data_IF_650788399606
#
_entry.id   IF_650788399606
#
_cell.length_a   1.000
_cell.length_b   1.000
_cell.length_c   1.000
_cell.angle_alpha   90.00
_cell.angle_beta   90.00
_cell.angle_gamma   90.00
#
_symmetry.space_group_name_H-M   'P 1'
#
loop_
_entity.id
_entity.type
_entity.pdbx_description
1 polymer ?
#
# COMPACT_ATOMS: atom_id res chain seq x y z
N UNK A 1 21.09 17.22 40.70
CA UNK A 1 21.13 15.79 40.60
C UNK A 1 19.93 15.04 40.84
N UNK A 2 19.81 14.95 39.40
CA UNK A 2 19.98 13.23 38.67
C UNK A 2 18.65 12.38 39.86
N UNK A 3 17.81 11.73 39.28
CA UNK A 3 17.50 11.16 37.91
C UNK A 3 16.26 10.47 37.33
N UNK A 4 16.41 10.62 35.93
CA UNK A 4 14.69 9.68 35.27
C UNK A 4 15.02 8.31 35.78
N UNK A 5 13.96 7.82 35.70
CA UNK A 5 13.43 6.84 35.08
C UNK A 5 12.33 6.52 34.11
N UNK A 6 12.41 6.40 33.37
CA UNK A 6 11.69 5.55 31.86
C UNK A 6 11.17 4.11 31.74
N UNK A 7 9.53 3.96 32.04
CA UNK A 7 9.28 3.17 31.31
C UNK A 7 8.85 2.84 30.31
N UNK A 8 9.33 2.21 29.13
CA UNK A 8 9.01 1.99 27.79
C UNK A 8 8.21 0.57 27.77
N UNK A 9 7.02 0.78 27.20
CA UNK A 9 5.96 0.07 27.02
C UNK A 9 6.21 -0.83 25.52
N UNK A 10 6.42 -1.74 25.05
CA UNK A 10 6.42 -2.44 23.59
C UNK A 10 5.39 -2.49 22.88
N UNK A 11 5.21 -1.58 21.93
CA UNK A 11 4.39 -1.77 21.09
C UNK A 11 4.17 -2.86 20.41
N UNK A 12 3.09 -3.62 20.26
CA UNK A 12 2.77 -5.05 19.48
C UNK A 12 1.87 -4.83 18.21
N UNK A 13 2.04 -3.94 17.50
CA UNK A 13 1.73 -3.60 16.28
C UNK A 13 1.82 -5.47 15.14
N UNK A 14 0.67 -6.34 15.74
CA UNK A 14 0.43 -7.42 14.71
C UNK A 14 -0.24 -7.23 13.20
N UNK A 15 0.22 -6.67 12.13
CA UNK A 15 0.05 -6.82 10.79
C UNK A 15 -1.08 -8.44 10.69
N UNK A 16 -1.84 -7.72 9.98
CA UNK A 16 -2.84 -8.70 9.38
C UNK A 16 -2.30 -9.40 7.97
N UNK A 17 -1.67 -10.25 8.06
CA UNK A 17 -1.27 -11.00 6.59
C UNK A 17 -2.59 -11.87 6.13
N UNK A 18 -3.35 -11.48 5.34
CA UNK A 18 -4.37 -11.97 4.28
C UNK A 18 -3.90 -13.23 3.88
N UNK A 19 -4.46 -14.24 4.92
CA UNK A 19 -4.45 -15.76 4.14
C UNK A 19 -5.48 -16.19 4.25
N UNK A 20 -6.06 -16.81 3.18
CA UNK A 20 -7.56 -17.34 3.11
C UNK A 20 -8.26 -18.06 4.06
N UNK A 21 -8.89 -17.74 4.85
CA UNK A 21 -9.38 -18.26 6.08
C UNK A 21 -10.31 -19.45 5.35
N UNK A 22 -10.24 -20.82 6.06
CA UNK A 22 -10.72 -21.94 5.39
C UNK A 22 -12.59 -21.92 5.70
N UNK A 23 -13.12 -22.42 4.42
CA UNK A 23 -15.02 -21.83 4.39
C UNK A 23 -15.52 -22.37 5.84
N UNK A 24 -15.15 -23.30 6.45
CA UNK A 24 -15.21 -23.83 8.20
C UNK A 24 -15.48 -22.75 9.04
N UNK A 25 -14.72 -22.08 9.09
CA UNK A 25 -14.89 -21.23 10.13
C UNK A 25 -15.83 -19.61 10.12
N UNK A 26 -16.12 -19.42 8.83
CA UNK A 26 -17.78 -18.66 8.49
C UNK A 26 -18.54 -19.34 8.87
N UNK A 27 -18.69 -21.14 8.34
CA UNK A 27 -20.29 -22.02 8.89
C UNK A 27 -20.01 -21.51 10.24
N UNK A 28 -18.83 -21.61 10.68
CA UNK A 28 -18.87 -22.17 12.52
C UNK A 28 -19.17 -20.44 13.18
N UNK A 29 -18.40 -19.56 12.65
CA UNK A 29 -18.98 -18.40 13.46
C UNK A 29 -20.63 -17.74 13.00
N UNK A 30 -21.05 -18.10 11.82
CA UNK A 30 -22.62 -17.91 11.63
C UNK A 30 -23.48 -18.72 11.94
N UNK A 31 -23.16 -20.05 12.38
CA UNK A 31 -23.95 -21.06 13.34
C UNK A 31 -23.81 -20.33 14.80
N UNK A 32 -22.80 -19.86 15.34
CA UNK A 32 -22.78 -19.47 17.02
C UNK A 32 -23.30 -18.14 17.21
N UNK A 33 -23.33 -17.21 16.06
CA UNK A 33 -24.09 -15.51 16.14
C UNK A 33 -25.83 -16.48 15.85
N UNK A 34 -25.90 -17.43 14.78
CA UNK A 34 -27.78 -17.80 14.88
C UNK A 34 -28.34 -18.67 16.23
N UNK A 35 -27.20 -19.30 16.65
CA UNK A 35 -27.71 -19.60 18.34
C UNK A 35 -27.73 -18.57 19.21
N UNK A 36 -26.81 -17.46 19.24
CA UNK A 36 -26.77 -16.24 19.88
C UNK A 36 -27.98 -15.06 20.07
N UNK A 37 -29.09 -15.21 18.90
CA UNK A 37 -30.20 -14.70 18.05
C UNK A 37 -31.36 -15.56 18.47
N UNK A 38 -30.72 -17.00 19.00
CA UNK A 38 -32.25 -17.32 19.15
C UNK A 38 -33.03 -17.67 17.77
N UNK A 39 -32.47 -18.28 16.50
CA UNK A 39 -32.76 -18.03 14.47
C UNK A 39 -32.76 -19.43 14.72
N UNK A 40 -32.53 -20.47 15.04
CA UNK A 40 -32.71 -21.97 14.88
C UNK A 40 -34.40 -22.24 15.80
N UNK A 41 -34.59 -22.63 14.56
CA UNK A 41 -36.23 -22.77 14.50
C UNK A 41 -36.62 -24.58 15.23
N UNK A 42 -35.73 -24.93 15.80
CA UNK A 42 -36.53 -25.91 16.36
C UNK A 42 -37.03 -25.70 18.36
N UNK A 43 -38.59 -25.76 18.57
CA UNK A 43 -38.51 -25.28 20.11
C UNK A 43 -38.93 -26.51 20.74
N UNK A 44 -39.28 -27.17 21.99
CA UNK A 44 -39.13 -26.22 23.20
C UNK A 44 -38.28 -27.26 24.63
N UNK A 45 -38.19 -25.92 25.42
CA UNK A 45 -38.71 -25.22 26.34
C UNK A 45 -37.79 -24.27 27.27
N UNK A 46 -37.79 -23.32 27.12
CA UNK A 46 -37.26 -22.14 28.43
C UNK A 46 -35.65 -21.85 28.84
N UNK A 47 -35.40 -20.63 27.71
CA UNK A 47 -34.76 -19.64 28.81
C UNK A 47 -35.01 -18.58 28.31
N UNK A 48 -35.31 -17.26 28.59
CA UNK A 48 -36.39 -15.69 28.29
C UNK A 48 -35.42 -15.30 28.16
N UNK A 49 -35.39 -14.42 27.11
CA UNK A 49 -34.90 -12.70 26.66
C UNK A 49 -36.53 -12.26 26.19
N UNK A 50 -36.42 -11.29 26.54
CA UNK A 50 -37.94 -10.53 26.24
C UNK A 50 -37.28 -10.16 24.48
N UNK A 51 -37.89 -10.56 23.71
CA UNK A 51 -38.25 -9.84 22.32
C UNK A 51 -39.33 -8.73 22.73
N UNK A 52 -39.10 -7.70 21.99
CA UNK A 52 -39.74 -6.69 21.74
C UNK A 52 -40.10 -6.51 21.02
N UNK A 53 -41.46 -7.36 21.14
CA UNK A 53 -42.39 -7.29 19.38
C UNK A 53 -43.15 -5.69 19.99
N UNK A 54 -43.18 -4.71 19.46
CA UNK A 54 -43.79 -3.51 19.35
C UNK A 54 -45.27 -3.90 18.44
N UNK A 55 -45.94 -4.14 19.48
CA UNK A 55 -47.84 -4.08 19.11
C UNK A 55 -47.97 -4.08 20.51
N UNK A 56 -49.01 -3.20 20.27
CA UNK A 56 -49.83 -2.10 20.98
C UNK A 56 -50.38 -2.67 22.11
N UNK A 57 -50.00 -2.93 23.31
CA UNK A 57 -51.04 -3.22 24.25
C UNK A 57 -49.87 -3.00 25.68
N UNK A 58 -50.86 -1.92 26.37
CA UNK A 58 -50.36 -1.86 27.44
C UNK A 58 -50.66 -3.06 28.47
N UNK A 59 -49.87 -4.57 28.75
CA UNK A 59 -50.09 -5.10 29.60
C UNK A 59 -48.36 -5.73 30.11
N UNK A 60 -48.22 -5.75 31.50
CA UNK A 60 -47.41 -5.76 32.01
C UNK A 60 -46.18 -5.81 31.41
N UNK A 61 -45.08 -5.10 31.90
CA UNK A 61 -44.25 -4.96 32.65
C UNK A 61 -44.82 -5.69 34.38
N UNK A 62 -44.09 -6.54 34.52
CA UNK A 62 -44.18 -7.17 36.20
C UNK A 62 -44.20 -6.71 37.42
N UNK A 63 -45.07 -5.90 37.72
CA UNK A 63 -45.15 -5.26 38.44
C UNK A 63 -44.50 -5.54 39.94
N UNK A 64 -43.76 -5.05 40.66
CA UNK A 64 -42.77 -6.01 41.51
C UNK A 64 -43.89 -6.91 42.53
N UNK A 65 -43.21 -7.59 43.32
CA UNK A 65 -43.46 -8.84 43.97
C UNK A 65 -44.41 -7.87 45.13
N UNK A 66 -45.90 -7.96 44.71
CA UNK A 66 -46.95 -7.63 45.90
C UNK A 66 -46.43 -8.30 46.67
N UNK A 67 -45.42 -7.92 47.92
CA UNK A 67 -45.48 -8.08 49.05
C UNK A 67 -46.80 -8.35 50.09
N UNK A 68 -47.72 -9.38 50.39
CA UNK A 68 -48.50 -8.90 51.30
C UNK A 68 -48.09 -8.37 52.46
N UNK A 69 -47.82 -7.18 52.81
CA UNK A 69 -46.98 -6.70 54.55
C UNK A 69 -48.18 -7.08 55.46
N UNK A 70 -49.21 -6.88 55.24
CA UNK A 70 -50.84 -7.31 55.85
C UNK A 70 -50.38 -8.65 56.52
N UNK A 71 -50.12 -9.65 55.25
CA UNK A 71 -50.19 -11.08 56.07
C UNK A 71 -48.62 -11.44 56.64
N UNK A 72 -47.95 -10.64 56.50
CA UNK A 72 -46.01 -10.17 56.91
C UNK A 72 -46.49 -10.28 58.37
N UNK A 73 -47.22 -9.03 58.65
CA UNK A 73 -47.48 -8.36 60.12
C UNK A 73 -48.61 -9.33 61.07
N UNK A 74 -49.26 -9.84 60.13
CA UNK A 74 -50.05 -10.57 60.42
C UNK A 74 -49.47 -11.88 61.51
N UNK A 75 -48.46 -12.65 60.49
CA UNK A 75 -48.18 -13.86 60.76
C UNK A 75 -46.98 -14.40 61.53
N UNK A 76 -45.80 -13.39 61.41
CA UNK A 76 -44.70 -13.09 61.90
C UNK A 76 -44.30 -12.40 63.12
N UNK A 77 -43.80 -12.81 64.40
CA UNK A 77 -43.01 -12.22 65.58
C UNK A 77 -42.11 -10.47 64.87
N UNK A 78 -42.18 -10.45 65.93
CA UNK A 78 -41.39 -8.99 65.66
C UNK A 78 -40.31 -8.69 65.02
N UNK A 79 -39.29 -10.01 66.09
CA UNK A 79 -37.80 -10.15 65.91
C UNK A 79 -37.56 -11.02 64.87
N UNK A 80 -38.42 -11.61 63.91
CA UNK A 80 -38.77 -11.98 62.52
C UNK A 80 -38.62 -11.12 61.54
N UNK A 81 -39.42 -10.15 62.03
CA UNK A 81 -39.56 -8.95 61.28
C UNK A 81 -38.18 -8.23 61.10
N UNK A 82 -37.68 -7.68 62.15
CA UNK A 82 -36.46 -7.02 62.64
C UNK A 82 -35.32 -7.65 61.57
N UNK A 83 -35.35 -8.84 62.14
CA UNK A 83 -34.09 -9.64 60.78
C UNK A 83 -34.43 -9.60 59.71
N UNK A 84 -35.81 -9.49 58.77
CA UNK A 84 -36.16 -9.43 57.43
C UNK A 84 -35.65 -8.40 57.38
N UNK A 85 -36.05 -6.98 58.04
CA UNK A 85 -35.50 -6.00 57.85
C UNK A 85 -34.06 -5.21 57.25
N UNK A 86 -33.35 -6.03 58.50
CA UNK A 86 -31.84 -5.73 58.34
C UNK A 86 -31.19 -6.88 57.24
N UNK A 87 -31.72 -7.98 57.03
CA UNK A 87 -31.49 -8.50 55.60
C UNK A 87 -31.99 -7.55 54.58
N UNK A 88 -33.13 -7.06 54.19
CA UNK A 88 -33.93 -6.39 52.89
C UNK A 88 -32.43 -5.06 53.01
N UNK A 89 -32.01 -4.27 54.15
CA UNK A 89 -30.87 -3.21 53.56
C UNK A 89 -29.44 -3.44 53.51
N UNK A 90 -29.36 -4.59 53.69
CA UNK A 90 -27.93 -5.45 53.57
C UNK A 90 -28.46 -5.37 51.39
N UNK A 91 -29.71 -6.22 51.10
CA UNK A 91 -29.85 -6.13 49.95
C UNK A 91 -30.16 -5.24 48.67
N UNK A 92 -30.55 -4.08 49.25
CA UNK A 92 -30.83 -3.11 49.05
C UNK A 92 -29.52 -1.97 48.43
N UNK A 93 -28.70 -2.22 49.43
CA UNK A 93 -27.10 -1.86 50.05
C UNK A 93 -26.10 -2.88 48.22
N UNK A 94 -26.63 -3.84 47.97
CA UNK A 94 -25.83 -4.71 47.21
C UNK A 94 -26.04 -4.58 46.15
N UNK A 95 -28.04 -4.50 45.85
CA UNK A 95 -28.56 -3.90 44.53
C UNK A 95 -28.08 -2.35 43.85
N UNK A 96 -27.82 -1.60 45.32
CA UNK A 96 -27.07 -0.11 44.59
C UNK A 96 -25.75 -0.48 44.13
N UNK A 97 -24.90 -1.28 44.83
CA UNK A 97 -24.10 -1.27 44.28
C UNK A 97 -23.23 -1.98 43.14
N UNK A 98 -24.47 -2.83 42.55
CA UNK A 98 -25.15 -3.36 41.25
C UNK A 98 -25.25 -2.83 40.45
N UNK A 99 -26.23 -2.06 40.42
CA UNK A 99 -26.69 -1.20 39.84
C UNK A 99 -25.56 -0.11 39.14
N UNK A 100 -25.08 0.56 40.28
CA UNK A 100 -23.89 1.56 40.25
C UNK A 100 -23.00 0.65 39.26
N UNK A 101 -22.43 -0.24 39.98
CA UNK A 101 -21.49 -1.04 38.89
C UNK A 101 -21.57 -1.42 37.35
N UNK A 102 -23.48 -1.94 36.78
CA UNK A 102 -23.82 -1.78 35.61
C UNK A 102 -23.60 -0.75 34.91
N UNK A 103 -24.07 0.41 35.98
CA UNK A 103 -24.23 1.90 34.89
C UNK A 103 -22.79 2.30 34.66
N UNK A 104 -22.05 2.18 35.89
CA UNK A 104 -20.28 2.55 34.53
C UNK A 104 -20.17 1.18 33.88
N UNK A 105 -20.12 0.27 34.10
CA UNK A 105 -19.81 -0.54 33.13
C UNK A 105 -20.45 -0.29 31.90
N UNK A 106 -21.28 -0.14 31.87
CA UNK A 106 -22.42 0.00 30.28
C UNK A 106 -21.85 1.45 29.73
N UNK A 107 -22.25 2.26 30.78
CA UNK A 107 -21.94 3.43 30.21
C UNK A 107 -20.34 3.89 29.68
N UNK A 108 -19.27 3.55 30.13
CA UNK A 108 -18.20 3.75 29.77
C UNK A 108 -18.08 2.99 28.73
N UNK A 109 -18.57 1.55 28.41
CA UNK A 109 -18.34 1.06 27.08
C UNK A 109 -19.20 2.03 25.96
N UNK A 110 -20.65 2.12 26.46
CA UNK A 110 -20.91 3.36 25.02
C UNK A 110 -20.49 4.57 24.82
N UNK A 111 -19.78 5.21 25.92
CA UNK A 111 -18.69 6.38 25.64
C UNK A 111 -17.72 5.49 24.66
N UNK A 112 -17.00 4.67 24.56
CA UNK A 112 -15.67 3.91 24.04
C UNK A 112 -16.33 3.78 22.68
N UNK A 113 -17.64 3.05 22.76
CA UNK A 113 -17.88 2.64 21.28
C UNK A 113 -18.03 4.35 20.71
N UNK A 114 -18.92 5.02 21.05
CA UNK A 114 -19.43 6.49 20.76
C UNK A 114 -18.31 7.01 20.30
N UNK A 115 -16.95 7.25 20.69
CA UNK A 115 -15.58 7.62 20.61
C UNK A 115 -15.10 7.42 19.08
N UNK A 116 -14.86 5.52 19.51
CA UNK A 116 -14.65 4.94 18.02
C UNK A 116 -15.51 4.98 17.13
N UNK A 117 -16.93 4.99 16.75
CA UNK A 117 -17.40 5.42 15.73
C UNK A 117 -17.33 7.26 15.43
N UNK A 118 -17.04 7.90 16.55
CA UNK A 118 -16.56 9.38 15.52
C UNK A 118 -15.50 9.50 15.26
N UNK A 119 -14.32 8.67 15.69
CA UNK A 119 -12.98 8.08 15.16
C UNK A 119 -13.09 7.52 13.60
N UNK A 120 -13.71 6.49 13.81
CA UNK A 120 -14.20 5.99 12.01
C UNK A 120 -14.75 7.10 11.21
N UNK A 121 -15.33 8.12 11.74
CA UNK A 121 -16.33 9.03 10.90
C UNK A 121 -15.68 9.45 10.14
N UNK A 122 -14.09 10.40 11.20
CA UNK A 122 -13.09 11.74 11.01
C UNK A 122 -12.41 10.34 9.97
N UNK A 123 -11.75 9.24 10.06
CA UNK A 123 -11.43 8.49 8.82
C UNK A 123 -12.21 8.48 7.44
N UNK A 124 -12.95 8.10 8.09
CA UNK A 124 -13.52 8.13 6.43
C UNK A 124 -13.76 9.57 5.47
N UNK A 125 -13.87 11.04 6.50
CA UNK A 125 -13.70 12.18 5.97
C UNK A 125 -12.71 12.53 5.67
N UNK A 126 -11.03 12.00 6.27
CA UNK A 126 -9.95 12.37 5.63
C UNK A 126 -9.66 11.27 4.44
N UNK A 127 -10.42 10.24 4.24
CA UNK A 127 -10.34 9.51 3.22
C UNK A 127 -10.98 10.63 1.34
N UNK A 128 -11.51 11.27 1.83
CA UNK A 128 -12.42 12.18 0.86
C UNK A 128 -11.24 12.88 -0.17
N UNK A 129 -10.76 13.86 0.20
CA UNK A 129 -9.52 14.61 -0.19
C UNK A 129 -8.39 13.34 -1.30
N UNK A 130 -8.10 11.88 -0.44
CA UNK A 130 -7.66 11.48 -1.28
C UNK A 130 -8.09 10.77 -2.38
N UNK A 131 -8.91 10.47 -2.85
CA UNK A 131 -10.59 10.06 -3.56
C UNK A 131 -10.06 11.15 -4.29
N UNK A 132 -10.33 12.60 -4.30
CA UNK A 132 -10.90 13.33 -5.11
C UNK A 132 -9.43 13.63 -6.05
N UNK A 133 -8.54 13.96 -5.25
CA UNK A 133 -6.89 13.62 -5.67
C UNK A 133 -6.89 12.64 -6.74
N UNK A 134 -7.11 11.27 -6.29
CA UNK A 134 -6.90 10.33 -7.05
C UNK A 134 -7.72 10.69 -8.43
N UNK A 135 -9.34 10.61 -8.43
CA UNK A 135 -10.36 11.14 -9.72
C UNK A 135 -9.23 12.31 -10.32
N UNK A 136 -8.93 13.39 -9.65
CA UNK A 136 -7.98 14.50 -11.07
C UNK A 136 -6.98 13.65 -11.24
N UNK A 137 -6.59 12.82 -11.11
CA UNK A 137 -5.01 11.87 -11.55
C UNK A 137 -5.20 10.98 -12.55
N UNK A 138 -6.54 10.56 -12.64
CA UNK A 138 -7.02 9.77 -13.34
C UNK A 138 -7.92 10.41 -14.70
N UNK A 139 -8.80 12.28 -14.25
CA UNK A 139 -9.07 12.93 -15.14
C UNK A 139 -7.90 13.39 -16.32
N UNK A 140 -6.48 13.59 -15.68
CA UNK A 140 -5.11 13.97 -15.94
C UNK A 140 -4.79 12.80 -17.08
N UNK A 141 -4.42 11.57 -16.24
CA UNK A 141 -3.85 10.81 -17.13
C UNK A 141 -4.85 10.07 -18.62
N UNK A 142 -6.59 10.83 -18.39
CA UNK A 142 -7.21 10.21 -19.48
C UNK A 142 -7.15 11.34 -20.67
N UNK A 143 -7.31 12.50 -19.97
CA UNK A 143 -6.76 13.77 -20.83
C UNK A 143 -5.65 13.65 -21.57
N UNK A 144 -4.32 12.77 -21.06
CA UNK A 144 -3.24 12.41 -21.57
C UNK A 144 -3.42 11.74 -22.64
N UNK A 145 -4.03 10.70 -22.32
CA UNK A 145 -4.48 9.86 -23.64
C UNK A 145 -4.78 10.01 -24.59
N UNK A 146 -6.48 10.84 -24.15
CA UNK A 146 -7.17 11.20 -25.56
C UNK A 146 -6.16 12.24 -26.39
N UNK A 147 -5.54 13.10 -25.58
CA UNK A 147 -4.42 14.20 -26.76
C UNK A 147 -3.68 13.35 -27.55
N UNK A 148 -2.84 12.26 -26.45
CA UNK A 148 -1.94 11.17 -27.39
C UNK A 148 -2.80 10.14 -28.97
N UNK A 149 -3.57 10.22 -28.02
CA UNK A 149 -4.35 9.40 -29.18
C UNK A 149 -4.64 10.59 -30.54
N UNK A 150 -5.45 11.79 -30.45
CA UNK A 150 -5.32 12.96 -31.07
C UNK A 150 -4.01 13.10 -32.08
N UNK A 151 -3.25 13.32 -31.16
CA UNK A 151 -2.00 13.17 -31.86
C UNK A 151 -0.93 12.26 -33.16
N UNK A 152 -1.42 10.96 -32.29
CA UNK A 152 -1.28 9.96 -32.92
C UNK A 152 -2.29 9.69 -34.66
N UNK A 153 -3.30 10.31 -34.17
CA UNK A 153 -4.51 10.09 -35.42
C UNK A 153 -4.38 11.63 -36.65
N UNK A 154 -3.65 12.67 -35.92
CA UNK A 154 -2.95 13.25 -36.52
C UNK A 154 -1.83 13.32 -37.12
N UNK A 155 -0.97 13.22 -36.45
CA UNK A 155 -0.18 12.30 -37.18
C UNK A 155 -0.17 12.00 -38.64
N UNK A 156 -0.09 12.29 -39.63
CA UNK A 156 -0.74 11.84 -40.88
C UNK A 156 0.28 10.67 -41.18
N UNK A 157 -0.80 9.49 -41.71
CA UNK A 157 -0.23 8.52 -42.15
C UNK A 157 0.37 9.15 -43.32
N UNK A 158 1.54 9.27 -43.72
CA UNK A 158 2.42 8.69 -45.52
C UNK A 158 2.15 7.88 -45.30
N UNK A 159 0.73 8.56 -46.79
CA UNK A 159 0.22 7.87 -47.71
C UNK A 159 1.53 7.34 -48.36
N UNK A 160 2.46 6.83 -48.34
CA UNK A 160 2.77 5.84 -49.20
C UNK A 160 2.27 5.41 -50.62
N UNK A 161 2.36 6.69 -51.30
CA UNK A 161 2.29 6.38 -52.64
C UNK A 161 3.72 5.45 -52.98
N UNK A 162 3.49 3.25 -53.37
CA UNK A 162 4.56 3.04 -54.00
C UNK A 162 5.12 4.08 -54.87
N UNK A 163 6.52 3.94 -54.39
CA UNK A 163 7.67 3.35 -55.52
C UNK A 163 7.93 1.87 -55.33
N UNK A 164 7.60 1.23 -55.53
CA UNK A 164 8.51 -0.04 -55.76
C UNK A 164 10.53 0.14 -55.30
N UNK A 165 11.05 -0.59 -54.59
CA UNK A 165 12.40 -0.61 -54.02
C UNK A 165 13.14 0.11 -53.90
N UNK A 166 13.04 0.05 -52.12
CA UNK A 166 14.46 -0.17 -51.51
C UNK A 166 14.34 -0.40 -49.57
N UNK A 167 14.49 -1.83 -49.23
CA UNK A 167 14.35 -2.62 -47.80
C UNK A 167 13.25 -1.96 -47.15
N UNK A 168 12.75 -3.06 -46.94
CA UNK A 168 12.14 -3.21 -45.39
C UNK A 168 13.20 -3.07 -44.58
N UNK A 169 13.05 -1.84 -43.82
CA UNK A 169 14.33 -1.31 -42.80
C UNK A 169 13.30 -0.99 -41.66
N UNK A 170 13.44 -1.54 -40.87
CA UNK A 170 12.63 -1.72 -39.06
C UNK A 170 13.26 -0.40 -38.26
N UNK A 171 12.37 0.57 -38.71
CA UNK A 171 13.05 1.92 -38.00
C UNK A 171 13.89 1.29 -36.72
N UNK A 172 13.06 1.02 -35.93
CA UNK A 172 13.76 1.00 -34.53
C UNK A 172 14.80 0.33 -34.40
N UNK A 173 15.33 -1.06 -35.46
CA UNK A 173 16.56 -1.92 -35.89
C UNK A 173 17.85 -0.77 -36.30
N UNK A 174 17.15 0.27 -36.85
CA UNK A 174 18.43 1.03 -37.41
C UNK A 174 18.59 2.41 -36.50
N UNK A 175 17.72 2.50 -35.69
CA UNK A 175 18.03 3.56 -34.16
C UNK A 175 18.41 3.13 -33.11
N UNK A 176 18.75 1.43 -32.77
CA UNK A 176 19.18 0.99 -31.63
C UNK A 176 20.27 1.03 -31.78
N UNK A 177 21.74 1.07 -32.83
CA UNK A 177 23.04 1.28 -32.52
C UNK A 177 23.37 2.68 -32.55
N UNK A 178 22.77 3.30 -32.60
CA UNK A 178 22.79 5.16 -32.70
C UNK A 178 23.00 5.40 -31.36
N UNK A 179 22.02 5.16 -30.88
CA UNK A 179 21.24 5.28 -29.55
C UNK A 179 21.99 4.82 -28.25
N UNK A 180 22.66 3.26 -28.60
CA UNK A 180 23.50 2.90 -27.68
C UNK A 180 25.15 2.69 -28.22
N UNK A 181 25.33 3.73 -28.79
CA UNK A 181 26.60 4.29 -29.13
C UNK A 181 27.51 4.59 -28.14
N UNK A 182 26.82 5.62 -27.69
CA UNK A 182 27.84 6.03 -26.34
C UNK A 182 28.16 4.96 -25.36
N UNK A 183 26.76 4.17 -25.34
CA UNK A 183 27.50 3.48 -24.35
C UNK A 183 28.60 2.23 -24.84
N UNK A 184 27.94 1.30 -26.08
CA UNK A 184 29.00 0.76 -26.32
C UNK A 184 30.48 1.29 -26.54
N UNK A 185 30.73 2.74 -26.83
CA UNK A 185 31.99 2.92 -26.80
C UNK A 185 32.58 2.65 -25.48
N UNK A 186 31.86 3.30 -24.23
CA UNK A 186 32.46 3.28 -22.76
C UNK A 186 32.70 1.86 -23.06
N UNK A 187 31.79 1.09 -22.95
CA UNK A 187 31.77 -0.45 -22.37
C UNK A 187 33.61 -1.34 -22.90
N UNK A 188 33.43 -0.35 -24.43
CA UNK A 188 34.84 -1.16 -24.93
C UNK A 188 36.05 -0.09 -24.76
N UNK A 189 35.64 0.54 -23.97
CA UNK A 189 37.12 1.82 -23.55
C UNK A 189 37.67 0.86 -22.35
N UNK A 190 36.19 0.79 -21.39
CA UNK A 190 36.64 0.17 -20.07
C UNK A 190 36.69 -1.42 -20.04
N UNK A 191 37.06 -2.25 -21.23
CA UNK A 191 36.88 -3.50 -21.16
C UNK A 191 35.99 -4.14 -20.98
N UNK A 192 34.64 -3.61 -20.46
CA UNK A 192 33.93 -4.32 -20.12
C UNK A 192 32.76 -5.62 -20.67
N UNK A 193 32.95 -5.73 -21.55
CA UNK A 193 32.53 -7.12 -22.53
C UNK A 193 33.27 -8.38 -23.10
N UNK A 194 34.94 -8.31 -22.16
CA UNK A 194 35.63 -9.68 -22.04
C UNK A 194 35.22 -10.30 -20.55
N UNK A 195 33.91 -10.76 -19.90
CA UNK A 195 34.17 -11.04 -18.66
C UNK A 195 34.10 -12.50 -18.66
N UNK A 196 35.45 -13.11 -18.86
CA UNK A 196 35.85 -14.31 -18.31
C UNK A 196 37.55 -14.40 -18.55
N UNK A 197 37.92 -13.31 -18.11
CA UNK A 197 39.54 -13.57 -17.21
C UNK A 197 39.77 -12.76 -16.10
N UNK A 198 39.68 -12.80 -14.84
CA UNK A 198 40.33 -11.82 -13.96
C UNK A 198 41.77 -12.08 -14.13
N UNK A 199 42.04 -11.09 -14.69
CA UNK A 199 43.52 -10.13 -15.08
C UNK A 199 43.77 -8.60 -14.91
N UNK A 200 44.37 -8.10 -13.80
CA UNK A 200 44.32 -7.12 -13.27
C UNK A 200 45.08 -6.07 -14.90
N UNK A 201 44.42 -5.15 -15.35
CA UNK A 201 44.92 -3.83 -16.00
C UNK A 201 46.12 -4.45 -16.89
N UNK A 202 46.20 -5.06 -18.00
CA UNK A 202 46.71 -4.94 -19.26
C UNK A 202 46.57 -3.76 -20.23
N UNK A 203 47.70 -2.80 -19.88
CA UNK A 203 47.83 -1.78 -20.78
C UNK A 203 47.47 -1.71 -22.47
N UNK A 204 47.69 -3.38 -22.81
CA UNK A 204 47.83 -3.63 -24.56
C UNK A 204 46.27 -4.33 -24.65
N UNK A 205 45.62 -4.67 -23.28
CA UNK A 205 44.35 -4.85 -23.72
C UNK A 205 43.46 -3.25 -23.86
N UNK A 206 43.56 -2.31 -22.85
CA UNK A 206 43.14 -1.09 -23.03
C UNK A 206 43.19 -0.67 -24.68
N UNK A 207 44.13 -0.42 -24.51
CA UNK A 207 44.91 0.24 -26.50
C UNK A 207 44.40 -0.58 -27.54
N UNK A 208 43.77 -2.40 -27.16
CA UNK A 208 43.00 -2.76 -28.19
C UNK A 208 41.89 -2.82 -27.77
N UNK A 209 40.97 -1.87 -26.79
CA UNK A 209 39.82 -1.88 -26.87
C UNK A 209 39.36 -0.44 -27.37
N UNK A 210 40.45 0.94 -26.88
CA UNK A 210 40.28 1.69 -28.38
C UNK A 210 40.32 1.55 -29.22
N UNK A 211 41.29 0.95 -29.68
CA UNK A 211 41.50 0.92 -31.30
C UNK A 211 39.84 0.24 -32.12
N UNK A 212 39.45 -0.61 -31.29
CA UNK A 212 37.81 -1.20 -31.63
C UNK A 212 36.94 0.00 -31.91
N UNK A 213 36.92 0.76 -30.14
CA UNK A 213 35.98 1.67 -30.32
C UNK A 213 36.00 3.17 -31.35
N UNK A 214 37.82 3.02 -31.72
CA UNK A 214 37.97 4.29 -32.59
C UNK A 214 37.34 3.43 -34.25
N UNK A 215 37.38 2.48 -34.24
CA UNK A 215 36.80 1.47 -36.01
C UNK A 215 35.54 1.80 -36.01
N UNK A 216 34.99 1.47 -34.61
CA UNK A 216 33.67 1.53 -34.32
C UNK A 216 33.23 2.65 -34.76
N UNK A 217 33.72 3.96 -34.31
CA UNK A 217 33.19 5.25 -34.09
C UNK A 217 33.13 5.83 -35.83
N UNK A 218 34.38 5.52 -36.15
CA UNK A 218 34.23 5.63 -37.71
C UNK A 218 33.65 5.06 -38.84
N UNK A 219 32.96 3.87 -38.71
CA UNK A 219 31.69 3.08 -38.88
C UNK A 219 30.59 4.34 -39.15
N UNK A 220 30.41 4.85 -37.82
CA UNK A 220 28.77 5.46 -37.65
C UNK A 220 28.81 7.43 -37.39
N UNK A 221 30.72 7.56 -37.57
CA UNK A 221 30.68 9.02 -37.80
C UNK A 221 29.90 9.32 -38.97
N UNK A 222 29.85 9.04 -39.91
CA UNK A 222 29.29 9.45 -41.82
C UNK A 222 27.50 9.15 -41.65
N UNK A 223 27.42 8.55 -40.42
CA UNK A 223 25.63 7.99 -40.08
C UNK A 223 25.46 9.18 -39.34
N UNK A 224 25.93 9.94 -38.07
CA UNK A 224 25.82 10.93 -37.81
C UNK A 224 25.92 12.18 -38.15
N UNK A 225 26.86 12.69 -39.01
CA UNK A 225 26.96 13.47 -39.91
C UNK A 225 25.80 13.68 -40.86
N UNK A 226 25.15 12.61 -41.29
CA UNK A 226 24.36 12.75 -42.53
C UNK A 226 22.96 12.96 -41.86
N UNK A 227 23.05 12.30 -40.43
CA UNK A 227 20.96 12.94 -39.82
C UNK A 227 21.73 13.98 -38.68
N UNK A 228 22.92 14.72 -39.11
CA UNK A 228 23.25 16.18 -38.40
C UNK A 228 22.89 17.33 -39.51
N UNK A 229 23.05 16.89 -41.01
CA UNK A 229 22.60 17.18 -41.83
C UNK A 229 20.84 17.49 -42.23
N UNK A 230 20.61 16.14 -41.53
CA UNK A 230 19.23 16.23 -42.30
C UNK A 230 18.60 17.04 -41.04
N UNK A 231 19.28 17.13 -39.98
CA UNK A 231 18.33 18.17 -38.80
C UNK A 231 17.82 17.49 -37.63
N UNK A 232 18.55 16.12 -37.12
CA UNK A 232 17.33 15.78 -36.64
C UNK A 232 17.87 15.94 -35.15
N UNK A 233 17.29 15.74 -34.07
CA UNK A 233 17.37 16.65 -32.50
C UNK A 233 18.33 15.33 -32.01
N UNK A 234 19.01 15.90 -31.17
CA UNK A 234 20.14 15.70 -30.37
C UNK A 234 21.15 14.63 -31.02
N UNK A 235 20.97 14.44 -32.43
CA UNK A 235 22.46 13.96 -32.67
C UNK A 235 23.30 14.21 -32.65
N UNK A 236 23.70 15.63 -32.62
CA UNK A 236 24.80 16.45 -32.44
C UNK A 236 25.00 16.15 -31.18
N UNK A 237 25.04 16.34 -30.25
CA UNK A 237 24.99 16.17 -28.28
C UNK A 237 25.49 14.71 -28.52
N UNK A 238 24.52 13.96 -29.03
CA UNK A 238 25.43 11.98 -29.21
C UNK A 238 26.93 12.26 -29.55
N UNK A 239 27.01 13.18 -31.06
CA UNK A 239 28.02 13.09 -31.29
C UNK A 239 29.21 13.82 -30.92
N UNK A 240 29.09 14.92 -30.23
CA UNK A 240 30.02 15.21 -28.88
C UNK A 240 30.44 14.66 -28.12
N UNK A 241 29.32 13.45 -27.70
CA UNK A 241 29.44 12.82 -26.08
C UNK A 241 30.59 11.82 -26.64
N UNK A 242 30.26 10.90 -28.02
CA UNK A 242 31.35 10.44 -28.02
C UNK A 242 32.62 10.17 -28.75
N UNK A 243 32.84 12.01 -29.08
CA UNK A 243 34.26 12.08 -29.42
C UNK A 243 34.87 12.76 -28.18
N UNK A 244 34.10 13.55 -26.89
CA UNK A 244 34.52 13.52 -26.17
C UNK A 244 35.16 12.42 -25.09
N UNK A 245 34.62 10.78 -24.99
CA UNK A 245 35.23 9.89 -24.56
C UNK A 245 35.72 9.09 -25.33
N UNK A 246 35.91 8.97 -26.50
CA UNK A 246 37.29 8.61 -27.51
C UNK A 246 38.86 9.63 -27.36
N UNK A 247 38.51 10.80 -26.77
CA UNK A 247 39.35 12.00 -26.40
C UNK A 247 39.89 11.52 -25.26
N UNK A 248 39.13 11.45 -24.32
CA UNK A 248 38.90 10.83 -22.99
C UNK A 248 39.82 9.45 -22.40
N UNK A 249 39.65 8.57 -23.40
CA UNK A 249 40.05 7.36 -23.82
C UNK A 249 41.60 7.63 -23.93
N UNK A 250 42.16 7.92 -25.15
CA UNK A 250 43.34 8.34 -25.48
C UNK A 250 43.98 9.15 -24.94
N UNK A 251 43.34 9.89 -23.81
CA UNK A 251 44.68 10.58 -22.91
C UNK A 251 44.64 9.35 -21.53
N UNK A 252 43.69 8.82 -21.26
CA UNK A 252 44.04 7.88 -19.93
C UNK A 252 44.86 6.75 -20.05
N UNK A 253 45.04 5.93 -22.04
CA UNK A 253 46.23 5.52 -22.57
C UNK A 253 47.56 5.91 -22.31
N UNK A 254 47.45 7.25 -22.87
CA UNK A 254 48.89 8.40 -23.44
C UNK A 254 49.36 7.97 -21.42
N UNK A 255 48.36 8.25 -20.42
CA UNK A 255 49.35 8.75 -19.04
C UNK A 255 49.91 7.54 -18.70
N UNK A 256 48.90 6.21 -18.78
CA UNK A 256 49.18 5.06 -18.54
C UNK A 256 50.81 4.39 -19.34
N UNK A 257 51.10 4.91 -20.26
CA UNK A 257 52.22 4.74 -21.39
C UNK A 257 53.29 5.69 -20.53
N UNK A 258 53.22 6.77 -20.20
CA UNK A 258 54.08 7.66 -19.64
C UNK A 258 54.72 7.39 -18.63
N UNK A 259 53.76 6.84 -17.55
CA UNK A 259 53.73 6.56 -16.06
C UNK A 259 54.83 5.36 -16.69
N UNK A 260 54.80 4.38 -16.94
CA UNK A 260 55.29 2.70 -17.30
C UNK A 260 56.70 3.20 -17.70
N UNK A 261 57.02 4.41 -18.64
CA UNK A 261 58.40 4.86 -19.33
C UNK A 261 59.65 5.44 -18.66
N UNK A 262 58.90 5.86 -16.92
CA UNK A 262 59.76 6.94 -16.22
C UNK A 262 60.20 6.13 -14.70
N UNK A 263 59.98 4.83 -15.18
CA UNK A 263 60.67 3.69 -13.95
C UNK A 263 61.46 2.81 -14.41
#
# INVERSE_FOLDING_TARGET
MASTSSSSRPSQSQGSTSSPRPKQDKRRAANLLRDYYGLSSDAPPASQLPVVSNDDASSSIPTAPKIDLRSLISSNSLSVLLGKESELIVQIRELDGERQSLVYNHHHELVAASDTIRNMKLKSESLDPSLDSLKTSFETMSNLASNLEVLRKSAPTAKTQEPSNKSDLDPLRDLEPIVTLPATLSDLIECRLDTTSGKEDDPEARKAGLTQAEHLWGTMEPVLAAWTDAGVAGVREIAAECRSLLKDGRKAIGSSTAAMRST
#
